data_IF_669470438890
#
_entry.id   IF_669470438890
#
_cell.length_a   1.000
_cell.length_b   1.000
_cell.length_c   1.000
_cell.angle_alpha   90.00
_cell.angle_beta   90.00
_cell.angle_gamma   90.00
#
_symmetry.space_group_name_H-M   'P 1'
#
loop_
_entity.id
_entity.type
_entity.pdbx_description
1 polymer ?
#
# COMPACT_ATOMS: atom_id res chain seq x y z
N UNK A 1 18.53 -30.42 37.50
CA UNK A 1 19.70 -30.84 36.45
C UNK A 1 19.08 -31.14 35.13
N UNK A 2 19.56 -30.96 33.88
CA UNK A 2 19.84 -29.64 33.51
C UNK A 2 18.89 -28.87 32.57
N UNK A 3 18.48 -27.85 31.92
CA UNK A 3 19.04 -26.35 31.58
C UNK A 3 20.32 -27.18 30.71
N UNK A 4 20.07 -27.49 29.10
CA UNK A 4 20.95 -26.50 28.44
C UNK A 4 20.39 -25.77 27.03
N UNK A 5 20.88 -24.54 27.18
CA UNK A 5 20.35 -22.97 26.29
C UNK A 5 21.71 -23.80 24.96
N UNK A 6 21.10 -23.37 24.10
CA UNK A 6 22.14 -23.08 23.15
C UNK A 6 20.84 -22.18 21.97
N UNK A 7 21.65 -20.78 21.54
CA UNK A 7 22.81 -20.19 21.94
C UNK A 7 21.84 -18.38 20.89
N UNK A 8 22.27 -17.34 21.58
CA UNK A 8 22.55 -16.05 21.14
C UNK A 8 23.10 -15.87 20.44
N UNK A 9 23.17 -15.96 19.07
CA UNK A 9 24.07 -15.60 18.12
C UNK A 9 23.68 -14.41 17.48
N UNK A 10 24.40 -13.30 18.22
CA UNK A 10 24.53 -11.79 17.55
C UNK A 10 24.44 -11.63 16.35
N UNK A 11 23.70 -11.49 15.35
CA UNK A 11 23.43 -11.14 13.86
C UNK A 11 24.48 -9.61 14.08
N UNK A 12 25.78 -9.53 13.91
CA UNK A 12 25.99 -8.44 13.31
C UNK A 12 25.58 -7.20 12.13
N UNK A 13 25.71 -6.06 12.57
CA UNK A 13 24.87 -4.99 12.15
C UNK A 13 25.24 -5.11 10.20
N UNK A 14 24.62 -5.28 9.27
CA UNK A 14 24.23 -4.48 8.55
C UNK A 14 22.64 -3.74 8.27
N UNK A 15 22.47 -2.23 8.03
CA UNK A 15 21.77 -1.23 7.76
C UNK A 15 20.52 -2.20 7.09
N UNK A 16 19.25 -2.57 7.53
CA UNK A 16 17.94 -3.37 7.31
C UNK A 16 17.58 -1.98 6.36
N UNK A 17 18.05 -2.07 4.88
CA UNK A 17 17.03 -1.19 3.98
C UNK A 17 15.78 -1.76 4.01
N UNK A 18 14.90 -1.34 4.81
CA UNK A 18 13.71 -1.70 4.43
C UNK A 18 13.23 -1.10 2.62
N UNK A 19 12.91 -2.25 2.16
CA UNK A 19 12.48 -1.69 0.27
C UNK A 19 11.21 -0.94 0.46
N UNK A 20 11.98 0.54 -0.32
CA UNK A 20 11.14 1.68 -0.67
C UNK A 20 10.20 0.94 -1.77
N UNK A 21 8.50 1.33 -0.39
CA UNK A 21 7.90 0.97 -1.20
C UNK A 21 6.82 2.12 -1.33
N UNK A 22 6.16 2.45 -2.95
CA UNK A 22 5.35 3.42 -2.99
C UNK A 22 4.02 2.81 -3.56
N UNK A 23 3.20 3.32 -2.73
CA UNK A 23 1.87 2.53 -2.66
C UNK A 23 0.73 3.55 -3.11
N UNK A 24 -0.08 2.96 -4.01
CA UNK A 24 -1.11 3.26 -4.92
C UNK A 24 -2.67 3.20 -3.96
N UNK A 25 -3.65 3.70 -3.67
CA UNK A 25 -4.83 3.31 -3.39
C UNK A 25 -5.68 3.65 -4.87
N UNK A 26 -6.23 2.73 -5.10
CA UNK A 26 -7.77 2.35 -5.97
C UNK A 26 -8.60 2.56 -5.17
N UNK A 27 -9.29 3.86 -5.42
CA UNK A 27 -11.02 4.27 -4.60
C UNK A 27 -11.50 2.47 -4.45
N UNK A 28 -11.90 2.45 -3.74
CA UNK A 28 -13.22 1.31 -3.91
C UNK A 28 -14.66 1.60 -4.07
N UNK A 29 -15.29 1.08 -5.06
CA UNK A 29 -16.77 1.46 -5.27
C UNK A 29 -17.73 0.50 -4.58
N UNK A 30 -18.04 1.34 -3.91
CA UNK A 30 -19.80 1.46 -3.71
C UNK A 30 -20.49 1.75 -4.73
N UNK A 31 -21.51 1.07 -5.02
CA UNK A 31 -22.57 1.23 -6.07
C UNK A 31 -22.90 2.13 -6.83
N UNK A 32 -22.45 3.80 -6.15
CA UNK A 32 -22.92 4.41 -6.58
C UNK A 32 -21.61 5.56 -6.66
N UNK A 33 -20.64 5.66 -6.94
CA UNK A 33 -19.26 6.42 -7.64
C UNK A 33 -18.73 5.62 -8.47
N UNK A 34 -19.37 5.52 -9.67
CA UNK A 34 -18.53 5.72 -10.69
C UNK A 34 -17.52 6.07 -11.30
N UNK A 35 -16.57 5.82 -10.96
CA UNK A 35 -15.30 6.56 -12.18
C UNK A 35 -15.49 8.18 -12.34
N UNK A 36 -14.63 8.73 -11.48
CA UNK A 36 -13.52 9.70 -11.95
C UNK A 36 -12.13 9.74 -11.46
N UNK A 37 -11.24 9.17 -12.15
CA UNK A 37 -10.88 8.94 -13.50
C UNK A 37 -9.60 7.69 -13.53
N UNK A 38 -10.04 6.40 -13.84
CA UNK A 38 -9.25 5.40 -13.66
C UNK A 38 -7.86 5.76 -14.52
N UNK A 39 -8.26 6.52 -15.66
CA UNK A 39 -6.85 6.39 -16.77
C UNK A 39 -5.75 7.70 -15.91
N UNK A 40 -6.56 8.72 -15.18
CA UNK A 40 -5.76 9.41 -14.18
C UNK A 40 -4.77 8.75 -13.10
N UNK A 41 -5.32 7.59 -12.32
CA UNK A 41 -4.81 6.63 -11.40
C UNK A 41 -3.82 6.14 -11.90
N UNK A 42 -4.13 5.47 -13.52
CA UNK A 42 -3.00 4.66 -14.03
C UNK A 42 -2.03 5.88 -14.46
N UNK A 43 -2.20 6.59 -14.95
CA UNK A 43 -0.71 7.78 -15.50
C UNK A 43 -0.23 8.55 -13.69
N UNK A 44 -0.72 8.57 -12.44
CA UNK A 44 -0.24 9.03 -11.59
C UNK A 44 0.87 7.44 -11.20
N UNK A 45 0.51 6.36 -11.62
CA UNK A 45 0.93 5.18 -11.41
C UNK A 45 2.13 4.61 -12.04
N UNK A 46 1.93 5.16 -13.55
CA UNK A 46 3.07 4.95 -14.58
C UNK A 46 3.59 6.22 -14.49
N UNK A 47 3.63 7.12 -13.90
CA UNK A 47 4.75 8.59 -13.58
C UNK A 47 5.81 7.87 -12.54
N UNK A 48 5.44 7.37 -11.98
CA UNK A 48 5.97 7.07 -10.54
C UNK A 48 6.31 5.28 -11.04
N UNK A 49 6.60 4.58 -11.43
CA UNK A 49 7.07 3.15 -12.18
C UNK A 49 8.38 4.00 -12.70
N UNK A 50 7.99 5.28 -14.00
CA UNK A 50 8.96 5.34 -14.45
C UNK A 50 10.03 6.14 -13.52
N UNK A 51 9.78 7.04 -12.78
CA UNK A 51 10.91 7.90 -12.45
C UNK A 51 11.45 6.89 -10.98
N UNK A 52 11.05 5.68 -10.54
CA UNK A 52 11.70 4.88 -9.69
C UNK A 52 11.93 3.33 -10.19
N UNK A 53 13.00 3.31 -11.25
CA UNK A 53 13.39 2.04 -12.07
C UNK A 53 13.73 0.76 -10.84
N UNK A 54 14.43 1.27 -9.50
CA UNK A 54 14.98 0.63 -8.95
C UNK A 54 13.85 0.36 -7.16
N UNK A 55 13.12 0.81 -7.40
CA UNK A 55 12.04 0.72 -5.96
C UNK A 55 10.77 -0.27 -6.16
N UNK A 56 10.30 -0.70 -5.38
CA UNK A 56 9.07 -1.70 -5.83
C UNK A 56 8.00 -0.82 -5.66
N UNK A 57 6.56 -0.99 -6.65
CA UNK A 57 5.98 0.07 -6.46
C UNK A 57 4.91 -1.35 -6.65
N UNK A 58 3.65 -0.53 -5.55
CA UNK A 58 2.53 -1.31 -5.19
C UNK A 58 0.96 -1.03 -5.38
N UNK A 59 0.29 -0.96 -6.06
CA UNK A 59 -1.04 -0.35 -6.08
C UNK A 59 -2.22 -1.23 -5.82
N UNK A 60 -2.44 -0.89 -4.89
CA UNK A 60 -3.34 -1.41 -3.27
C UNK A 60 -4.92 -0.96 -4.12
N UNK A 61 -5.32 -2.39 -4.41
CA UNK A 61 -6.69 -2.54 -4.28
C UNK A 61 -7.73 -2.88 -3.34
N UNK A 62 -8.87 -2.72 -2.91
CA UNK A 62 -9.92 -3.10 -1.51
C UNK A 62 -10.72 -4.06 -2.27
N UNK A 63 -10.64 -4.66 -3.50
CA UNK A 63 -11.71 -5.33 -4.54
C UNK A 63 -11.05 -6.23 -5.96
N UNK A 64 -10.95 -6.85 -5.46
CA UNK A 64 -10.29 -7.82 -7.24
C UNK A 64 -11.14 -7.75 -8.24
N UNK A 65 -12.67 -7.08 -8.09
CA UNK A 65 -13.60 -7.65 -9.45
C UNK A 65 -13.60 -6.06 -10.16
N UNK A 66 -12.58 -5.30 -9.96
CA UNK A 66 -11.44 -4.32 -10.80
C UNK A 66 -10.40 -4.96 -11.42
N UNK A 67 -11.01 -5.95 -12.75
CA UNK A 67 -9.96 -6.58 -13.43
C UNK A 67 -8.83 -5.85 -14.79
N UNK A 68 -7.87 -6.38 -14.49
CA UNK A 68 -7.21 -5.54 -15.14
C UNK A 68 -7.52 -5.23 -16.67
N UNK A 69 -7.66 -3.47 -16.60
CA UNK A 69 -8.05 -3.02 -17.73
C UNK A 69 -6.78 -3.13 -18.93
N UNK A 70 -6.92 -2.71 -20.78
CA UNK A 70 -5.57 -3.19 -20.90
C UNK A 70 -4.80 -1.86 -20.52
N UNK A 71 -4.67 -0.68 -20.23
CA UNK A 71 -3.97 0.10 -19.91
C UNK A 71 -3.09 -0.32 -18.51
N UNK A 72 -3.70 -1.06 -17.56
CA UNK A 72 -3.11 -1.31 -16.56
C UNK A 72 -1.96 -2.73 -16.92
N UNK A 73 -2.48 -3.43 -17.83
CA UNK A 73 -1.72 -4.64 -18.20
C UNK A 73 -0.50 -3.93 -18.94
N UNK A 74 -0.40 -3.22 -19.76
CA UNK A 74 0.46 -2.23 -20.78
C UNK A 74 1.44 -1.69 -19.37
N UNK A 75 1.03 -1.25 -18.38
CA UNK A 75 2.11 -0.86 -17.32
C UNK A 75 2.57 -1.92 -16.38
N UNK A 76 1.94 -2.87 -16.12
CA UNK A 76 2.64 -4.21 -15.46
C UNK A 76 3.64 -4.84 -16.52
N UNK A 77 3.82 -5.13 -17.94
CA UNK A 77 4.03 -5.14 -18.84
C UNK A 77 5.91 -4.31 -19.00
N UNK A 78 4.93 -3.05 -19.16
CA UNK A 78 6.76 -2.40 -19.35
C UNK A 78 7.16 -1.98 -17.93
N UNK A 79 6.87 -1.83 -16.77
CA UNK A 79 7.69 -1.45 -15.73
C UNK A 79 7.52 -2.22 -14.86
N UNK A 80 8.82 -3.55 -15.03
CA UNK A 80 8.81 -4.76 -14.18
C UNK A 80 8.91 -4.30 -12.14
N UNK A 81 9.25 -3.00 -11.86
CA UNK A 81 9.23 -2.64 -10.50
C UNK A 81 7.73 -2.73 -10.19
N UNK A 82 6.53 -2.72 -11.18
CA UNK A 82 5.00 -2.37 -10.64
C UNK A 82 4.53 -3.95 -10.49
N UNK A 83 3.57 -3.82 -9.52
CA UNK A 83 2.46 -4.64 -8.77
C UNK A 83 1.57 -4.32 -8.36
N UNK A 84 0.42 -5.44 -8.47
CA UNK A 84 -0.82 -5.33 -8.01
C UNK A 84 -1.09 -5.88 -6.56
N UNK A 85 -1.70 -5.63 -5.31
CA UNK A 85 -2.00 -6.07 -4.44
C UNK A 85 -3.27 -5.88 -4.35
N UNK A 86 -4.01 -6.81 -3.76
CA UNK A 86 -5.46 -6.91 -3.59
C UNK A 86 -5.40 -6.72 -1.97
N UNK A 87 -6.23 -6.25 -0.98
CA UNK A 87 -6.29 -6.69 0.21
C UNK A 87 -7.87 -6.47 1.01
N UNK A 88 -7.74 -7.43 1.65
CA UNK A 88 -9.11 -7.84 2.52
C UNK A 88 -8.97 -7.32 3.91
N UNK A 89 -9.71 -6.10 3.82
CA UNK A 89 -9.82 -5.40 5.11
C UNK A 89 -10.28 -5.52 6.27
N UNK A 90 -11.47 -6.98 6.02
CA UNK A 90 -11.87 -8.01 7.34
C UNK A 90 -10.16 -8.67 7.47
N UNK A 91 -9.56 -9.12 7.04
CA UNK A 91 -8.41 -9.49 7.70
C UNK A 91 -7.06 -8.14 7.95
N UNK A 92 -7.45 -7.62 7.29
CA UNK A 92 -6.13 -6.35 7.58
C UNK A 92 -6.51 -5.29 8.84
N UNK A 93 -8.03 -5.85 9.17
CA UNK A 93 -8.44 -4.62 10.22
C UNK A 93 -8.22 -5.66 11.22
N UNK A 94 -8.05 -7.16 11.12
CA UNK A 94 -8.06 -8.02 12.47
C UNK A 94 -7.17 -7.42 13.51
N UNK A 95 -7.17 -7.60 14.75
CA UNK A 95 -7.12 -7.11 15.97
C UNK A 95 -6.38 -6.06 16.44
N UNK A 96 -6.78 -4.50 14.94
CA UNK A 96 -6.21 -3.34 15.30
C UNK A 96 -7.40 -2.92 15.73
N UNK A 97 -7.55 -1.66 16.65
CA UNK A 97 -8.17 -0.42 16.99
C UNK A 97 -9.28 -0.51 15.62
N UNK A 98 -9.01 -0.54 14.56
CA UNK A 98 -10.24 -0.05 13.42
C UNK A 98 -11.13 -1.63 13.45
N UNK A 99 -10.75 -2.98 13.92
CA UNK A 99 -11.82 -4.01 13.50
C UNK A 99 -13.58 -3.76 14.11
N UNK A 100 -13.04 -2.99 15.28
CA UNK A 100 -14.26 -3.04 16.11
C UNK A 100 -15.50 -2.14 14.96
N UNK A 101 -14.42 -1.06 14.59
CA UNK A 101 -14.85 0.07 13.88
C UNK A 101 -15.92 -0.52 11.96
N UNK A 102 -14.63 -1.48 11.48
CA UNK A 102 -14.98 -2.07 10.53
C UNK A 102 -16.24 -3.21 10.39
N UNK A 103 -16.37 -3.98 11.24
CA UNK A 103 -17.54 -5.25 11.77
C UNK A 103 -18.84 -4.17 12.00
N UNK A 104 -18.88 -3.20 12.73
CA UNK A 104 -19.97 -2.65 12.75
C UNK A 104 -20.12 -1.46 11.79
N UNK A 105 -19.71 -1.63 10.65
CA UNK A 105 -20.09 -0.55 9.56
C UNK A 105 -20.17 0.72 9.30
N UNK A 106 -18.98 1.42 10.66
CA UNK A 106 -19.24 2.61 11.47
C UNK A 106 -18.37 3.21 10.10
N UNK A 107 -17.32 2.73 9.57
CA UNK A 107 -16.38 3.16 8.41
C UNK A 107 -17.53 3.50 7.16
N UNK A 108 -18.06 2.44 6.85
CA UNK A 108 -19.04 2.54 5.57
C UNK A 108 -20.25 3.22 5.66
N UNK A 109 -20.69 3.66 6.79
CA UNK A 109 -21.79 4.56 7.02
C UNK A 109 -21.30 5.78 6.67
N UNK A 110 -20.36 6.40 6.67
CA UNK A 110 -19.84 7.67 6.58
C UNK A 110 -19.99 8.48 5.30
N UNK A 111 -20.78 9.42 5.66
CA UNK A 111 -20.88 10.52 4.16
C UNK A 111 -18.96 10.67 3.17
N UNK A 112 -17.99 10.51 4.21
CA UNK A 112 -16.60 10.63 4.08
C UNK A 112 -16.22 9.14 3.50
N UNK A 113 -17.22 8.04 3.09
CA UNK A 113 -16.19 6.96 3.07
C UNK A 113 -14.95 6.89 2.65
N UNK A 114 -14.85 7.13 1.20
CA UNK A 114 -13.77 6.76 0.66
C UNK A 114 -12.87 7.95 1.24
N UNK A 115 -13.28 9.07 1.47
CA UNK A 115 -12.01 10.01 2.04
C UNK A 115 -11.51 8.88 3.33
N UNK A 116 -12.05 8.66 4.37
CA UNK A 116 -11.74 8.34 5.53
C UNK A 116 -10.79 6.91 4.79
N UNK A 117 -11.26 6.02 4.17
CA UNK A 117 -10.59 4.77 3.54
C UNK A 117 -9.31 5.04 3.51
N UNK A 118 -8.90 6.11 2.78
CA UNK A 118 -8.06 6.68 2.22
C UNK A 118 -7.00 7.07 3.08
N UNK A 119 -7.36 7.80 4.22
CA UNK A 119 -6.65 7.99 5.54
C UNK A 119 -6.46 7.07 6.43
N UNK A 120 -7.38 6.27 6.66
CA UNK A 120 -7.11 4.73 7.42
C UNK A 120 -5.94 3.72 6.76
N UNK A 121 -6.18 3.58 5.66
CA UNK A 121 -4.81 2.45 4.21
C UNK A 121 -3.72 3.31 4.61
N UNK A 122 -3.74 4.78 4.31
CA UNK A 122 -2.18 5.33 4.16
C UNK A 122 -1.69 5.14 5.38
N UNK A 123 -2.28 5.22 6.56
CA UNK A 123 -1.92 5.32 7.72
C UNK A 123 -1.78 3.82 8.24
N UNK A 124 -2.08 2.90 7.85
CA UNK A 124 -2.11 1.66 8.39
C UNK A 124 -1.17 0.97 7.48
N UNK A 125 -0.97 1.66 6.31
CA UNK A 125 0.03 0.96 5.34
C UNK A 125 1.22 1.56 5.53
N UNK A 126 1.68 2.87 5.83
CA UNK A 126 3.16 3.22 6.48
C UNK A 126 3.23 2.86 7.94
N UNK A 127 2.33 2.17 8.98
CA UNK A 127 2.49 1.96 10.47
C UNK A 127 3.30 0.34 9.72
N UNK A 128 2.05 -0.32 9.13
CA UNK A 128 2.97 -1.57 9.36
C UNK A 128 3.93 -1.64 8.43
N UNK A 129 4.20 -0.85 7.65
CA UNK A 129 5.27 -1.44 6.20
C UNK A 129 6.48 -0.89 6.05
N UNK A 130 6.18 0.45 6.72
CA UNK A 130 6.91 1.69 6.35
C UNK A 130 6.93 2.40 5.15
N UNK A 131 7.94 2.76 4.02
CA UNK A 131 7.75 3.23 2.88
C UNK A 131 7.64 4.49 2.75
N UNK A 132 6.71 5.02 1.20
CA UNK A 132 6.52 6.46 0.92
C UNK A 132 4.78 5.59 0.42
N UNK A 133 3.74 6.75 0.58
CA UNK A 133 2.53 6.86 -0.07
C UNK A 133 2.40 7.33 -0.98
N UNK A 134 1.64 7.59 -2.34
CA UNK A 134 1.68 8.28 -2.40
C UNK A 134 -0.03 8.09 -2.89
N UNK A 135 -0.70 9.28 -3.42
CA UNK A 135 -2.12 9.46 -3.78
C UNK A 135 -2.09 9.40 -5.18
N UNK A 136 -2.99 8.88 -5.49
CA UNK A 136 -3.54 8.28 -6.89
C UNK A 136 -3.94 9.44 -8.23
N UNK A 137 -3.73 10.48 -7.67
CA UNK A 137 -3.85 11.98 -8.30
C UNK A 137 -3.14 12.47 -8.35
N UNK A 138 -1.61 11.98 -8.18
CA UNK A 138 -0.19 12.76 -8.09
C UNK A 138 0.61 12.03 -9.52
N UNK A 139 0.84 13.36 -10.06
CA UNK A 139 2.20 13.07 -11.06
C UNK A 139 3.71 13.05 -10.31
N UNK A 140 4.64 12.05 -11.06
CA UNK A 140 5.41 12.24 -10.45
C UNK A 140 6.65 12.28 -11.39
N UNK A 141 7.56 13.62 -11.26
CA UNK A 141 7.99 14.22 -12.13
C UNK A 141 9.66 14.14 -12.06
N UNK A 142 10.08 13.54 -10.79
CA UNK A 142 11.52 13.07 -10.04
C UNK A 142 11.34 12.37 -9.52
N UNK A 143 12.47 11.50 -9.04
CA UNK A 143 12.97 10.43 -7.62
C UNK A 143 12.53 11.31 -6.69
N UNK A 144 12.20 10.69 -5.76
CA UNK A 144 11.46 11.38 -4.30
C UNK A 144 12.62 11.17 -3.54
N UNK A 145 12.89 12.07 -2.54
CA UNK A 145 14.17 11.88 -1.51
C UNK A 145 13.59 10.74 -0.95
N UNK A 146 15.05 9.77 -0.21
CA UNK A 146 15.15 9.19 0.48
C UNK A 146 14.99 8.98 1.87
N UNK A 147 14.89 9.89 1.90
CA UNK A 147 15.17 10.52 3.86
C UNK A 147 14.20 10.59 4.61
N UNK A 148 12.43 10.56 4.14
CA UNK A 148 11.32 10.48 4.85
C UNK A 148 10.86 8.76 4.45
N UNK A 149 11.04 8.40 5.54
CA UNK A 149 10.27 7.12 6.15
C UNK A 149 9.69 7.71 7.30
N UNK A 150 8.24 7.79 7.42
CA UNK A 150 7.57 8.01 8.73
C UNK A 150 7.02 7.21 9.25
N UNK A 151 7.78 6.07 8.91
CA UNK A 151 7.19 4.61 10.23
C UNK A 151 8.09 3.39 9.72
N UNK A 152 8.59 3.26 10.88
CA UNK A 152 9.81 1.99 11.13
C UNK A 152 8.21 0.31 10.96
N UNK A 153 8.47 -0.30 9.95
CA UNK A 153 8.03 -1.68 9.85
C UNK A 153 8.03 -2.45 11.20
N UNK A 154 6.01 -2.16 11.67
CA UNK A 154 5.90 -3.14 12.55
C UNK A 154 5.86 -4.88 12.06
N UNK A 155 5.56 -5.16 10.84
CA UNK A 155 5.42 -6.58 10.47
C UNK A 155 6.18 -6.41 8.94
N UNK A 156 6.84 -7.58 8.15
CA UNK A 156 7.13 -7.43 7.38
C UNK A 156 6.03 -7.98 6.27
N UNK A 157 6.34 -7.68 4.86
CA UNK A 157 5.06 -8.11 3.68
C UNK A 157 4.56 -9.52 3.45
N UNK A 158 3.55 -9.88 3.55
CA UNK A 158 2.94 -10.97 3.28
C UNK A 158 3.44 -11.65 2.49
#
# INVERSE_FOLDING_TARGET
MEHESVDQGAYSGSSIYSPEYLRFEAGNNQIHTHSQNIITELCAFESAALSHPKQSLYYLMTNISIIPNEPMNQILEAYKNSKIISIDLTYVFKGSPLENLWLNNRIQRSQYYNAHMADILRLWTLYNYGGTYLDSDTITLKKLPRKFNYGEPNRRIL
#
